data_IF_267592138745
#
_entry.id   IF_267592138745
#
_cell.length_a   1.000
_cell.length_b   1.000
_cell.length_c   1.000
_cell.angle_alpha   90.00
_cell.angle_beta   90.00
_cell.angle_gamma   90.00
#
_symmetry.space_group_name_H-M   'P 1'
#
loop_
_entity.id
_entity.type
_entity.pdbx_description
1 polymer ?
#
# COMPACT_ATOMS: atom_id res chain seq x y z
N UNK A 1 -80.37 -15.16 9.53
CA UNK A 1 -79.79 -13.69 8.90
C UNK A 1 -79.31 -14.01 7.83
N UNK A 2 -80.42 -12.51 7.17
CA UNK A 2 -81.14 -12.34 5.99
C UNK A 2 -79.70 -11.20 5.26
N UNK A 3 -79.59 -11.52 3.94
CA UNK A 3 -79.04 -9.99 3.85
C UNK A 3 -77.54 -9.46 3.88
N UNK A 4 -76.49 -9.25 3.13
CA UNK A 4 -76.62 -8.87 1.47
C UNK A 4 -74.56 -8.84 1.69
N UNK A 5 -74.26 -9.34 0.75
CA UNK A 5 -73.22 -9.20 -0.07
C UNK A 5 -72.75 -8.26 -0.51
N UNK A 6 -72.34 -7.41 0.24
CA UNK A 6 -71.43 -5.72 -0.52
C UNK A 6 -70.35 -5.99 -1.34
N UNK A 7 -70.33 -6.21 -2.25
CA UNK A 7 -68.96 -6.21 -3.37
C UNK A 7 -68.49 -4.53 -2.99
N UNK A 8 -67.10 -4.84 -2.50
CA UNK A 8 -66.86 -3.20 -2.09
C UNK A 8 -66.04 -3.37 -3.50
N UNK A 9 -66.63 -2.76 -4.28
CA UNK A 9 -65.95 -2.28 -5.81
C UNK A 9 -63.84 -1.84 -5.93
N UNK A 10 -63.64 -2.24 -6.11
CA UNK A 10 -62.58 -1.73 -6.81
C UNK A 10 -62.36 -0.73 -7.65
N UNK A 11 -62.35 0.62 -7.12
CA UNK A 11 -61.52 1.91 -8.16
C UNK A 11 -59.95 1.82 -7.57
N UNK A 12 -59.57 0.88 -8.19
CA UNK A 12 -57.64 1.32 -8.41
C UNK A 12 -58.05 2.34 -9.40
N UNK A 13 -58.07 3.48 -9.49
CA UNK A 13 -57.06 4.78 -10.17
C UNK A 13 -56.89 6.25 -9.78
N UNK A 14 -56.75 6.42 -8.50
CA UNK A 14 -56.31 8.10 -8.63
C UNK A 14 -55.59 8.39 -7.51
N UNK A 15 -54.15 7.66 -7.53
CA UNK A 15 -53.19 7.73 -6.62
C UNK A 15 -51.70 7.80 -7.54
N UNK A 16 -51.54 8.55 -8.79
CA UNK A 16 -50.62 9.02 -9.45
C UNK A 16 -50.56 10.19 -10.10
N UNK A 17 -51.33 11.27 -9.65
CA UNK A 17 -50.58 12.64 -10.18
C UNK A 17 -49.36 12.90 -9.72
N UNK A 18 -48.61 12.29 -10.95
CA UNK A 18 -47.40 13.27 -11.19
C UNK A 18 -47.17 14.13 -11.95
N UNK A 19 -47.36 15.15 -10.48
CA UNK A 19 -46.83 16.61 -10.59
C UNK A 19 -45.38 16.87 -10.16
N UNK A 20 -44.64 16.75 -11.43
CA UNK A 20 -43.18 17.14 -11.97
C UNK A 20 -43.04 18.77 -11.62
N UNK A 21 -43.13 19.22 -10.72
CA UNK A 21 -42.72 20.30 -10.23
C UNK A 21 -40.87 20.82 -10.56
N UNK A 22 -40.26 21.10 -12.11
CA UNK A 22 -39.32 21.29 -12.23
C UNK A 22 -38.75 22.89 -11.65
N UNK A 23 -38.01 22.48 -10.26
CA UNK A 23 -37.63 23.67 -9.79
C UNK A 23 -36.07 23.69 -9.79
N UNK A 24 -35.90 24.45 -11.35
CA UNK A 24 -34.82 25.21 -11.20
C UNK A 24 -33.11 25.64 -10.58
N UNK A 25 -32.80 24.97 -11.24
CA UNK A 25 -30.86 24.70 -11.09
C UNK A 25 -30.89 26.32 -10.75
N UNK A 26 -30.44 26.19 -9.63
CA UNK A 26 -29.61 27.79 -9.16
C UNK A 26 -29.64 27.98 -7.46
N UNK A 27 -28.96 26.41 -6.29
CA UNK A 27 -28.39 26.66 -5.32
C UNK A 27 -27.30 25.36 -5.12
N UNK A 28 -26.07 25.86 -5.74
CA UNK A 28 -25.21 24.68 -5.01
C UNK A 28 -24.75 25.63 -3.97
N UNK A 29 -25.61 25.31 -2.71
CA UNK A 29 -24.92 25.70 -1.57
C UNK A 29 -23.82 24.36 -0.93
N UNK A 30 -23.00 24.43 -0.41
CA UNK A 30 -21.52 24.12 -0.08
C UNK A 30 -22.23 22.81 1.03
N UNK A 31 -23.33 22.77 1.44
CA UNK A 31 -23.55 21.43 2.40
C UNK A 31 -24.34 19.99 1.59
N UNK A 32 -23.30 19.57 0.64
CA UNK A 32 -23.69 18.45 0.50
C UNK A 32 -23.00 18.05 1.55
N UNK A 33 -23.86 16.88 2.38
CA UNK A 33 -23.32 16.28 3.51
C UNK A 33 -22.83 15.12 2.82
N UNK A 34 -21.51 14.92 3.25
CA UNK A 34 -20.50 13.96 2.76
C UNK A 34 -21.73 12.46 3.10
N UNK A 35 -22.20 11.88 2.17
CA UNK A 35 -22.13 10.37 2.07
C UNK A 35 -21.65 9.69 1.84
N UNK A 36 -22.32 8.29 2.10
CA UNK A 36 -21.35 6.70 2.40
C UNK A 36 -20.71 6.43 1.29
N UNK A 37 -21.72 6.85 0.24
CA UNK A 37 -21.23 6.60 -1.42
C UNK A 37 -19.88 7.53 -1.58
N UNK A 38 -19.26 8.84 -1.18
CA UNK A 38 -18.65 9.47 -1.69
C UNK A 38 -17.41 9.05 -0.98
N UNK A 39 -17.49 8.07 0.06
CA UNK A 39 -15.87 7.52 1.38
C UNK A 39 -15.36 6.82 -0.18
N UNK A 40 -16.40 6.29 -0.86
CA UNK A 40 -15.09 5.33 -1.82
C UNK A 40 -14.48 5.78 -3.01
N UNK A 41 -15.07 7.55 -3.55
CA UNK A 41 -14.15 7.76 -4.49
C UNK A 41 -12.79 8.52 -3.82
N UNK A 42 -12.86 8.63 -2.06
CA UNK A 42 -11.67 8.74 -1.48
C UNK A 42 -10.92 7.84 -1.36
N UNK A 43 -11.49 6.60 -1.32
CA UNK A 43 -10.62 5.33 -1.24
C UNK A 43 -10.10 5.15 -2.44
N UNK A 44 -10.99 5.35 -3.62
CA UNK A 44 -10.32 4.81 -5.00
C UNK A 44 -9.08 6.00 -5.25
N UNK A 45 -9.56 7.16 -5.22
CA UNK A 45 -8.39 8.30 -5.51
C UNK A 45 -7.05 7.73 -4.30
N UNK A 46 -7.11 7.53 -3.26
CA UNK A 46 -6.02 7.32 -2.30
C UNK A 46 -5.14 5.59 -3.11
N UNK A 47 -5.71 4.97 -3.66
CA UNK A 47 -5.31 3.90 -4.20
C UNK A 47 -4.64 4.03 -5.75
N UNK A 48 -5.34 5.00 -6.16
CA UNK A 48 -4.50 5.68 -7.50
C UNK A 48 -3.19 5.88 -7.22
N UNK A 49 -2.94 6.97 -6.21
CA UNK A 49 -2.28 7.77 -6.46
C UNK A 49 -1.21 6.47 -5.30
N UNK A 50 -1.74 6.38 -4.15
CA UNK A 50 -0.61 5.96 -3.45
C UNK A 50 0.18 4.51 -3.94
N UNK A 51 -1.10 3.51 -4.36
CA UNK A 51 -0.77 1.79 -4.91
C UNK A 51 -1.22 1.10 -3.24
N UNK A 52 -1.66 -0.42 -3.82
CA UNK A 52 -1.91 -1.22 -2.60
C UNK A 52 -0.76 -1.18 -2.14
N UNK A 53 0.40 -1.59 -2.27
CA UNK A 53 2.22 -1.87 -2.15
C UNK A 53 3.17 -1.55 -1.50
N UNK A 54 2.53 -0.06 -0.95
CA UNK A 54 3.05 1.27 -0.93
C UNK A 54 4.45 0.87 0.29
N UNK A 55 4.01 0.11 1.21
CA UNK A 55 5.04 -0.28 2.40
C UNK A 55 6.36 -1.29 1.95
N UNK A 56 5.67 -1.66 0.75
CA UNK A 56 6.56 -2.94 0.81
C UNK A 56 7.72 -2.92 -0.46
N UNK A 57 7.78 -1.44 -1.13
CA UNK A 57 8.31 -0.96 -2.11
C UNK A 57 9.13 0.35 -0.91
N UNK A 58 8.86 0.96 -0.22
CA UNK A 58 9.11 1.66 0.93
C UNK A 58 10.26 1.31 1.38
N UNK A 59 10.24 -0.02 2.05
CA UNK A 59 10.76 -0.90 2.78
C UNK A 59 11.90 -1.60 1.91
N UNK A 60 11.51 -1.58 1.12
CA UNK A 60 12.45 -2.12 -0.42
C UNK A 60 13.82 -1.48 -0.80
N UNK A 61 13.25 0.18 -1.07
CA UNK A 61 13.75 1.54 -1.43
C UNK A 61 14.53 2.08 0.04
N UNK A 62 14.66 1.74 1.08
CA UNK A 62 15.24 1.88 2.64
C UNK A 62 16.16 0.78 2.47
N UNK A 63 16.21 -0.41 2.19
CA UNK A 63 16.66 -1.33 2.15
C UNK A 63 17.64 -1.13 1.51
N UNK A 64 17.84 -0.69 0.18
CA UNK A 64 18.43 -0.49 -0.91
C UNK A 64 19.43 0.56 -0.94
N UNK A 65 18.75 1.94 -0.26
CA UNK A 65 19.30 2.76 -0.46
C UNK A 65 19.99 3.23 0.95
N UNK A 66 19.87 2.75 2.08
CA UNK A 66 20.52 3.00 3.88
C UNK A 66 20.96 1.59 4.01
N UNK A 67 20.07 0.55 3.94
CA UNK A 67 20.31 -0.86 5.47
C UNK A 67 21.65 -1.47 4.23
N UNK A 68 21.70 -1.63 2.79
CA UNK A 68 23.07 -2.35 2.22
C UNK A 68 24.26 -1.84 2.81
N UNK A 69 24.59 -0.39 2.17
CA UNK A 69 25.58 0.19 3.07
C UNK A 69 26.01 0.17 4.00
N UNK A 70 24.96 0.46 5.15
CA UNK A 70 25.36 0.32 6.59
C UNK A 70 25.43 -1.02 7.10
N UNK A 71 25.22 -1.91 6.49
CA UNK A 71 25.52 -3.75 6.63
C UNK A 71 26.80 -3.84 6.39
N UNK A 72 27.65 -3.10 4.94
CA UNK A 72 28.81 -3.08 4.33
C UNK A 72 29.71 -2.51 5.54
N UNK A 73 29.07 -1.45 6.10
CA UNK A 73 30.07 -0.38 6.91
C UNK A 73 30.13 -0.80 8.24
N UNK A 74 29.03 -2.19 8.81
CA UNK A 74 29.46 -2.72 10.22
C UNK A 74 29.67 -3.95 9.98
N UNK A 75 30.25 -4.63 8.72
CA UNK A 75 31.33 -5.92 8.64
C UNK A 75 32.69 -5.15 9.14
N UNK A 76 32.78 -6.22 10.28
CA UNK A 76 34.11 -5.80 10.38
C UNK A 76 35.50 -6.68 9.16
N UNK A 77 36.60 -5.81 9.73
CA UNK A 77 37.68 -6.20 8.83
C UNK A 77 37.72 -7.61 8.42
N UNK A 78 37.83 -8.29 7.70
CA UNK A 78 38.68 -9.77 7.56
C UNK A 78 40.08 -10.07 7.65
N UNK A 79 40.55 -10.44 8.21
CA UNK A 79 42.09 -10.77 8.25
C UNK A 79 42.71 -11.91 7.99
N UNK A 80 43.66 -12.09 6.78
CA UNK A 80 43.88 -13.46 6.56
C UNK A 80 45.26 -13.38 6.92
N UNK A 81 45.84 -14.81 7.42
CA UNK A 81 46.82 -14.83 7.90
C UNK A 81 47.30 -16.13 7.22
N UNK A 82 48.54 -16.11 6.47
CA UNK A 82 48.75 -17.16 5.29
C UNK A 82 49.56 -18.19 6.78
N UNK A 83 48.98 -19.66 6.32
CA UNK A 83 50.02 -20.52 7.65
C UNK A 83 50.65 -21.16 6.40
N UNK A 84 52.08 -20.95 7.87
CA UNK A 84 53.72 -21.18 7.21
C UNK A 84 53.32 -22.36 6.46
N UNK A 85 53.48 -22.81 4.97
CA UNK A 85 53.45 -24.10 4.73
C UNK A 85 55.42 -24.19 4.00
N UNK A 86 55.54 -25.55 5.39
CA UNK A 86 57.11 -25.79 5.65
C UNK A 86 57.20 -26.84 4.05
N UNK A 87 57.63 -25.76 2.76
CA UNK A 87 57.97 -26.73 1.84
C UNK A 87 59.60 -27.29 2.08
N UNK A 88 60.18 -28.28 2.35
CA UNK A 88 61.17 -29.25 2.85
C UNK A 88 62.21 -28.25 1.26
N UNK A 89 63.14 -27.68 1.70
CA UNK A 89 64.32 -27.26 0.97
C UNK A 89 64.26 -25.51 0.03
N UNK A 90 62.96 -25.30 0.31
CA UNK A 90 62.56 -23.67 0.11
C UNK A 90 63.05 -22.97 1.46
N UNK A 91 63.93 -21.92 1.12
CA UNK A 91 64.53 -20.64 2.49
C UNK A 91 62.73 -20.53 2.37
N UNK A 92 62.22 -19.82 3.70
CA UNK A 92 61.23 -19.64 4.18
C UNK A 92 61.36 -17.85 3.80
N UNK A 93 60.80 -17.38 3.10
CA UNK A 93 60.47 -15.90 2.85
C UNK A 93 59.64 -15.57 4.19
N UNK A 94 60.75 -14.24 4.70
CA UNK A 94 60.66 -13.79 6.23
C UNK A 94 59.32 -12.91 5.79
N UNK A 95 58.57 -13.23 5.11
CA UNK A 95 57.14 -12.19 5.35
C UNK A 95 55.99 -12.69 5.99
N UNK A 96 55.30 -12.48 6.84
CA UNK A 96 54.37 -12.58 7.30
C UNK A 96 53.18 -11.82 6.64
N UNK A 97 52.76 -12.06 5.62
CA UNK A 97 52.21 -11.17 4.88
C UNK A 97 50.83 -11.63 5.80
N UNK A 98 50.14 -10.14 5.79
CA UNK A 98 49.20 -10.55 6.24
C UNK A 98 47.82 -9.51 5.27
N UNK A 99 46.60 -10.18 4.96
CA UNK A 99 45.51 -9.80 4.00
C UNK A 99 44.65 -9.26 4.90
N UNK A 100 44.46 -8.07 4.80
CA UNK A 100 43.17 -7.41 5.54
C UNK A 100 42.19 -6.98 4.38
N UNK A 101 40.86 -7.05 4.19
CA UNK A 101 40.23 -6.97 3.38
C UNK A 101 38.50 -6.55 4.22
N UNK A 102 38.70 -5.11 3.55
CA UNK A 102 37.85 -4.62 3.74
C UNK A 102 37.06 -4.12 2.46
N UNK A 103 35.06 -4.00 3.17
CA UNK A 103 34.40 -4.22 2.07
C UNK A 103 34.08 -2.53 1.93
N UNK A 104 34.04 -1.56 2.91
CA UNK A 104 33.82 0.12 3.27
C UNK A 104 34.86 0.45 3.78
#
# INVERSE_FOLDING_TARGET
MDYEDEELHADEDDFYSDEKEDYDDENVGDDQEIVEEDTWDIVSAYFEEKGLVRQQLNSFNVFVEHTMQSIVEETRDILIIPEEQHIPGQRASDEDVKYLINFG
#
